data_IF_230265896360
#
_entry.id   IF_230265896360
#
_cell.length_a   1.000
_cell.length_b   1.000
_cell.length_c   1.000
_cell.angle_alpha   90.00
_cell.angle_beta   90.00
_cell.angle_gamma   90.00
#
_symmetry.space_group_name_H-M   'P 1'
#
loop_
_entity.id
_entity.type
_entity.pdbx_description
1 polymer ?
#
# COMPACT_ATOMS: atom_id res chain seq x y z
N UNK A 1 10.18 32.49 2.25
CA UNK A 1 10.53 31.03 1.69
C UNK A 1 8.89 30.64 1.95
N UNK A 2 7.97 30.00 0.89
CA UNK A 2 6.42 29.94 1.32
C UNK A 2 6.47 28.43 2.07
N UNK A 3 7.57 27.92 2.30
CA UNK A 3 7.54 26.72 3.54
C UNK A 3 7.26 27.39 4.85
N UNK A 4 7.88 28.81 5.36
CA UNK A 4 7.42 29.38 6.08
C UNK A 4 5.61 30.91 6.61
N UNK A 5 5.30 30.13 5.01
CA UNK A 5 4.17 31.25 5.27
C UNK A 5 2.91 30.50 5.49
N UNK A 6 3.19 29.08 5.55
CA UNK A 6 2.55 28.14 6.17
C UNK A 6 2.94 27.35 7.35
N UNK A 7 3.23 27.96 8.44
CA UNK A 7 3.94 26.99 9.95
C UNK A 7 3.28 25.51 9.81
N UNK A 8 1.98 25.93 9.81
CA UNK A 8 0.81 25.08 10.63
C UNK A 8 0.96 23.66 10.00
N UNK A 9 0.52 24.36 8.71
CA UNK A 9 0.68 22.33 7.35
C UNK A 9 1.97 21.42 7.76
N UNK A 10 3.37 22.05 7.62
CA UNK A 10 4.56 21.38 7.98
C UNK A 10 4.50 21.04 9.60
N UNK A 11 4.06 21.77 10.77
CA UNK A 11 4.57 21.21 11.80
C UNK A 11 3.27 20.07 11.87
N UNK A 12 2.24 20.15 11.54
CA UNK A 12 1.12 18.76 11.06
C UNK A 12 1.81 17.64 10.44
N UNK A 13 2.22 17.84 9.07
CA UNK A 13 2.92 17.02 8.50
C UNK A 13 4.46 16.11 9.01
N UNK A 14 5.25 17.02 9.51
CA UNK A 14 5.97 16.66 10.80
C UNK A 14 5.73 16.17 11.72
N UNK A 15 4.67 16.25 12.54
CA UNK A 15 3.83 15.90 13.68
C UNK A 15 3.77 14.28 13.19
N UNK A 16 2.77 14.37 12.19
CA UNK A 16 2.61 13.01 11.61
C UNK A 16 3.22 12.27 11.19
N UNK A 17 4.53 12.17 11.18
CA UNK A 17 5.94 11.87 10.20
C UNK A 17 6.40 10.97 11.57
N UNK A 18 6.65 11.72 12.32
CA UNK A 18 7.18 11.33 13.64
C UNK A 18 5.96 10.32 14.56
N UNK A 19 4.84 10.46 14.79
CA UNK A 19 4.08 9.99 15.31
C UNK A 19 4.11 8.73 14.66
N UNK A 20 4.05 8.31 13.26
CA UNK A 20 3.92 7.05 12.78
C UNK A 20 5.39 6.37 12.74
N UNK A 21 6.43 6.90 12.78
CA UNK A 21 7.71 6.35 13.10
C UNK A 21 8.10 6.26 14.47
N UNK A 22 7.13 6.62 15.47
CA UNK A 22 7.16 5.87 16.98
C UNK A 22 6.51 5.26 17.20
N UNK A 23 5.25 5.16 16.53
CA UNK A 23 4.28 3.98 16.06
C UNK A 23 4.74 2.16 16.17
N UNK A 24 5.74 2.66 14.65
CA UNK A 24 6.58 1.70 13.89
C UNK A 24 7.50 0.85 14.50
N UNK A 25 8.67 2.07 15.39
CA UNK A 25 9.42 1.87 16.21
C UNK A 25 8.84 0.76 17.51
N UNK A 26 7.91 1.25 17.69
CA UNK A 26 6.85 0.32 19.52
C UNK A 26 6.78 -0.97 19.02
N UNK A 27 6.24 -1.00 17.96
CA UNK A 27 5.61 -2.17 17.27
C UNK A 27 6.91 -3.35 16.71
N UNK A 28 8.08 -2.23 16.24
CA UNK A 28 9.16 -3.20 15.90
C UNK A 28 9.99 -3.63 17.36
N UNK A 29 9.57 -3.22 18.10
CA UNK A 29 9.99 -4.10 19.37
C UNK A 29 9.24 -5.26 20.00
N UNK A 30 7.90 -5.54 19.51
CA UNK A 30 7.10 -6.45 20.02
C UNK A 30 6.85 -7.73 19.18
N UNK A 31 7.38 -7.11 17.80
CA UNK A 31 8.06 -8.56 16.66
C UNK A 31 8.90 -9.28 16.90
N UNK A 32 8.69 -10.24 17.24
CA UNK A 32 9.86 -11.60 18.03
C UNK A 32 10.09 -12.59 17.06
N UNK A 33 9.32 -13.05 16.89
CA UNK A 33 9.18 -13.89 16.03
C UNK A 33 8.74 -13.83 14.01
N UNK A 34 8.89 -15.06 13.11
CA UNK A 34 8.53 -14.59 12.04
C UNK A 34 7.58 -14.63 11.71
N UNK A 35 6.74 -15.68 12.36
CA UNK A 35 4.71 -15.80 12.70
C UNK A 35 4.47 -13.95 13.00
N UNK A 36 5.04 -13.36 13.88
CA UNK A 36 4.32 -12.20 14.70
C UNK A 36 4.86 -11.20 13.68
N UNK A 37 5.90 -11.20 12.47
CA UNK A 37 5.79 -10.61 11.49
C UNK A 37 4.88 -10.55 10.11
N UNK A 38 4.58 -11.86 9.81
CA UNK A 38 3.88 -12.21 8.80
C UNK A 38 2.39 -11.88 8.98
N UNK A 39 2.01 -12.63 9.70
CA UNK A 39 0.75 -12.80 10.70
C UNK A 39 0.03 -12.01 11.95
N UNK A 40 0.76 -11.78 12.46
CA UNK A 40 0.89 -10.23 13.41
C UNK A 40 0.04 -11.40 15.01
N UNK A 41 0.72 -12.26 15.33
CA UNK A 41 0.81 -13.36 15.56
C UNK A 41 -1.06 -14.00 16.19
N UNK A 42 -1.68 -14.28 14.91
CA UNK A 42 -3.04 -14.34 15.23
C UNK A 42 -4.35 -13.88 16.17
N UNK A 43 -3.93 -12.55 16.73
CA UNK A 43 -4.34 -12.33 16.75
C UNK A 43 -5.33 -10.30 16.57
N UNK A 44 -5.10 -10.73 14.97
CA UNK A 44 -6.12 -9.56 14.53
C UNK A 44 -7.47 -9.91 14.31
N UNK A 45 -8.27 -9.56 15.57
CA UNK A 45 -10.07 -9.52 15.14
C UNK A 45 -10.28 -8.76 13.71
N UNK A 46 -11.47 -9.24 13.29
CA UNK A 46 -11.95 -9.33 12.24
C UNK A 46 -11.80 -7.31 11.70
N UNK A 47 -12.43 -6.76 12.60
CA UNK A 47 -12.14 -5.09 12.58
C UNK A 47 -10.89 -4.88 12.15
N UNK A 48 -9.85 -5.16 12.31
CA UNK A 48 -8.26 -4.77 12.79
C UNK A 48 -8.20 -5.01 11.44
N UNK A 49 -7.94 -6.40 10.99
CA UNK A 49 -7.62 -6.88 9.71
C UNK A 49 -8.51 -6.41 8.29
N UNK A 50 -9.77 -5.46 8.71
CA UNK A 50 -10.54 -5.22 7.72
C UNK A 50 -10.05 -3.63 7.55
N UNK A 51 -9.96 -3.00 8.41
CA UNK A 51 -9.25 -1.65 8.33
C UNK A 51 -8.36 -1.82 8.37
N UNK A 52 -6.73 -2.57 7.82
CA UNK A 52 -5.59 -2.79 7.48
C UNK A 52 -5.55 -3.00 5.47
N UNK A 53 -6.62 -3.95 5.22
CA UNK A 53 -6.78 -3.99 3.87
C UNK A 53 -7.41 -3.29 3.72
N UNK A 54 -8.40 -1.87 4.19
CA UNK A 54 -8.36 -1.06 3.78
C UNK A 54 -7.59 0.13 3.64
N UNK A 55 -7.07 0.46 4.59
CA UNK A 55 -5.32 1.14 4.47
C UNK A 55 -4.67 0.62 3.59
N UNK A 56 -4.19 -0.41 3.20
CA UNK A 56 -3.72 -0.97 1.82
C UNK A 56 -4.37 -0.75 0.44
N UNK A 57 -5.34 -1.16 0.85
CA UNK A 57 -6.21 -0.42 -0.63
C UNK A 57 -5.92 1.33 -1.28
N UNK A 58 -5.90 1.90 0.22
CA UNK A 58 -5.66 3.48 -0.11
C UNK A 58 -4.03 3.75 -1.12
N UNK A 59 -4.39 4.27 -2.02
CA UNK A 59 -3.00 4.67 -3.11
C UNK A 59 -2.75 5.63 -3.68
N UNK A 60 -1.91 6.36 -4.35
CA UNK A 60 -1.64 7.86 -5.01
C UNK A 60 -2.81 7.10 -6.21
N UNK A 61 -3.56 6.23 -6.87
CA UNK A 61 -4.58 6.21 -7.64
C UNK A 61 -5.83 6.92 -6.78
N UNK A 62 -6.11 6.50 -5.60
CA UNK A 62 -7.43 6.96 -4.69
C UNK A 62 -7.20 8.76 -4.69
N UNK A 63 -6.22 9.33 -4.42
CA UNK A 63 -5.73 10.52 -3.97
C UNK A 63 -5.55 11.83 -5.51
N UNK A 64 -5.13 11.20 -6.51
CA UNK A 64 -4.67 11.86 -8.01
C UNK A 64 -5.62 11.18 -8.90
N UNK A 65 -5.37 9.69 -9.04
CA UNK A 65 -5.46 9.47 -9.70
C UNK A 65 -6.88 9.71 -10.40
N UNK A 66 -8.12 8.92 -9.48
CA UNK A 66 -9.54 8.84 -9.21
C UNK A 66 -9.85 10.67 -9.67
N UNK A 67 -9.84 11.06 -8.82
CA UNK A 67 -10.30 12.54 -8.66
C UNK A 67 -10.10 13.29 -10.14
N UNK A 68 -9.14 12.92 -11.00
CA UNK A 68 -8.67 13.34 -11.86
C UNK A 68 -9.00 12.97 -13.30
N UNK A 69 -9.40 11.76 -13.17
CA UNK A 69 -10.09 11.15 -13.85
C UNK A 69 -11.82 11.69 -13.61
N UNK A 70 -12.34 11.71 -12.98
CA UNK A 70 -13.74 12.12 -12.30
C UNK A 70 -13.42 13.76 -13.17
N UNK A 71 -12.90 14.19 -12.63
CA UNK A 71 -12.70 15.64 -13.73
C UNK A 71 -12.72 16.07 -15.12
N UNK A 72 -12.12 14.50 -15.79
CA UNK A 72 -12.03 14.84 -17.12
C UNK A 72 -13.18 13.51 -17.86
N UNK A 73 -13.67 12.75 -16.74
CA UNK A 73 -15.02 11.81 -17.63
C UNK A 73 -16.14 12.05 -16.82
N UNK A 74 -15.99 12.79 -15.45
CA UNK A 74 -17.63 13.14 -14.86
C UNK A 74 -18.10 11.97 -13.93
N UNK A 75 -19.20 11.59 -13.98
CA UNK A 75 -19.72 10.35 -13.18
C UNK A 75 -19.26 8.98 -13.45
N UNK A 76 -19.17 9.36 -15.03
CA UNK A 76 -19.00 7.95 -15.83
C UNK A 76 -17.78 6.94 -15.13
N UNK A 77 -16.55 7.83 -14.84
CA UNK A 77 -15.42 7.84 -13.70
C UNK A 77 -15.78 6.72 -12.66
N UNK A 78 -17.00 6.69 -11.89
CA UNK A 78 -17.34 5.96 -10.79
C UNK A 78 -17.49 4.38 -11.07
N UNK A 79 -17.75 3.80 -12.12
CA UNK A 79 -17.76 2.99 -12.41
C UNK A 79 -16.41 1.78 -12.49
N UNK A 80 -15.11 2.75 -12.40
CA UNK A 80 -14.33 1.79 -12.12
C UNK A 80 -14.37 1.27 -10.77
N UNK A 81 -14.54 2.44 -9.82
CA UNK A 81 -14.60 1.91 -8.47
C UNK A 81 -15.92 0.59 -8.16
N UNK A 82 -16.59 0.68 -9.09
CA UNK A 82 -18.10 -0.20 -8.57
C UNK A 82 -16.95 -1.44 -9.13
N UNK A 83 -16.42 -1.30 -10.13
CA UNK A 83 -15.83 -2.96 -10.48
C UNK A 83 -14.30 -3.55 -9.73
N UNK A 84 -13.33 -2.37 -9.52
CA UNK A 84 -12.97 -2.78 -7.90
C UNK A 84 -13.45 -2.89 -6.98
N UNK A 85 -14.28 -2.79 -6.58
CA UNK A 85 -15.09 -3.30 -5.07
C UNK A 85 -15.44 -4.66 -5.29
N UNK A 86 -16.25 -4.86 -6.60
CA UNK A 86 -17.19 -5.99 -6.55
C UNK A 86 -15.73 -7.41 -6.82
N UNK A 87 -14.75 -7.32 -7.78
CA UNK A 87 -13.92 -7.71 -8.09
C UNK A 87 -13.38 -8.48 -6.89
N UNK A 88 -12.66 -7.36 -5.79
CA UNK A 88 -11.79 -7.27 -5.11
C UNK A 88 -12.95 -8.45 -3.40
N UNK A 89 -14.02 -8.35 -3.33
CA UNK A 89 -14.71 -8.71 -3.07
C UNK A 89 -14.88 -10.47 -2.90
N UNK A 90 -15.32 -10.30 -4.53
CA UNK A 90 -15.49 -11.84 -4.90
C UNK A 90 -14.27 -12.73 -4.73
N UNK A 91 -12.73 -12.12 -5.07
CA UNK A 91 -11.45 -12.65 -4.87
C UNK A 91 -11.40 -13.15 -3.63
N UNK A 92 -11.66 -11.89 -2.31
CA UNK A 92 -11.69 -12.09 -0.99
C UNK A 92 -12.71 -13.49 -0.99
N UNK A 93 -13.58 -13.04 -1.22
CA UNK A 93 -14.80 -14.65 -0.57
C UNK A 93 -14.43 -15.86 -1.27
N UNK A 94 -14.08 -15.81 -2.48
CA UNK A 94 -13.35 -17.39 -3.34
C UNK A 94 -12.20 -17.55 -3.23
N UNK A 95 -11.13 -17.14 -2.64
CA UNK A 95 -9.23 -17.43 -2.43
C UNK A 95 -9.25 -17.03 -1.15
N UNK A 96 -9.29 -16.41 -0.29
CA UNK A 96 -9.20 -16.32 1.07
C UNK A 96 -9.29 -17.39 2.00
N UNK A 97 -10.35 -17.85 1.87
CA UNK A 97 -10.52 -18.65 2.40
C UNK A 97 -9.53 -19.95 1.90
N UNK A 98 -9.86 -20.77 1.10
CA UNK A 98 -8.77 -22.04 0.73
C UNK A 98 -6.89 -21.41 0.78
N UNK A 99 -6.66 -19.84 1.23
CA UNK A 99 -5.65 -19.65 1.42
C UNK A 99 -5.25 -19.78 2.78
N UNK A 100 -6.30 -19.21 3.74
CA UNK A 100 -6.56 -19.81 5.05
C UNK A 100 -6.12 -21.05 5.17
N UNK A 101 -7.14 -22.14 4.83
CA UNK A 101 -7.11 -23.43 5.14
C UNK A 101 -5.61 -23.78 4.88
N UNK A 102 -5.09 -23.07 3.59
CA UNK A 102 -3.41 -23.75 3.09
C UNK A 102 -2.25 -23.59 3.73
N UNK A 103 -2.57 -22.17 4.80
CA UNK A 103 -2.20 -21.48 5.51
C UNK A 103 -1.81 -22.30 7.35
N UNK A 104 -3.31 -23.13 7.47
CA UNK A 104 -3.44 -24.23 8.21
C UNK A 104 -2.96 -25.00 8.54
N UNK A 105 -2.68 -25.65 7.05
CA UNK A 105 -1.83 -27.12 7.28
C UNK A 105 -0.72 -26.92 6.96
N UNK A 106 -0.40 -25.87 6.04
CA UNK A 106 1.28 -25.29 6.24
C UNK A 106 1.51 -24.06 6.62
N UNK A 107 3.28 -24.09 7.31
CA UNK A 107 2.91 -22.84 7.28
C UNK A 107 4.01 -21.72 6.05
N UNK A 108 2.75 -21.10 5.48
CA UNK A 108 2.32 -20.73 4.48
C UNK A 108 2.42 -19.43 4.31
N UNK A 109 3.54 -18.14 4.10
CA UNK A 109 3.69 -16.53 4.78
C UNK A 109 3.26 -15.97 3.35
N UNK A 110 3.70 -16.46 2.17
CA UNK A 110 3.76 -15.33 1.07
C UNK A 110 3.19 -16.61 -0.04
N UNK A 111 2.66 -15.49 -0.74
CA UNK A 111 1.99 -15.96 -2.54
C UNK A 111 3.36 -16.61 -3.19
N UNK A 112 4.55 -16.74 -3.35
CA UNK A 112 5.58 -17.73 -3.59
C UNK A 112 5.37 -19.13 -3.42
N UNK A 113 5.22 -18.75 -2.10
CA UNK A 113 4.71 -20.16 -0.88
C UNK A 113 4.02 -21.11 -1.14
N UNK A 114 2.50 -19.89 -1.51
CA UNK A 114 1.52 -20.95 -1.89
C UNK A 114 1.90 -21.81 -2.88
N UNK A 115 2.34 -21.18 -3.84
CA UNK A 115 2.38 -21.45 -5.36
C UNK A 115 3.86 -22.56 -5.39
N UNK A 116 4.70 -22.86 -4.36
CA UNK A 116 5.06 -23.84 -4.26
C UNK A 116 4.75 -25.48 -3.35
N UNK A 117 3.29 -25.13 -2.38
CA UNK A 117 2.55 -25.91 -2.19
C UNK A 117 1.99 -26.72 -3.46
N UNK A 118 1.84 -25.95 -4.27
CA UNK A 118 0.46 -25.93 -4.95
C UNK A 118 1.74 -26.96 -6.08
N UNK A 119 2.49 -27.02 -6.37
CA UNK A 119 3.66 -26.97 -7.93
C UNK A 119 4.51 -27.90 -7.25
N UNK A 120 5.12 -27.99 -6.58
CA UNK A 120 6.75 -28.65 -5.99
C UNK A 120 7.70 -28.40 -6.41
N UNK A 121 7.63 -27.09 -7.36
CA UNK A 121 8.87 -26.89 -8.06
C UNK A 121 9.02 -25.34 -7.31
N UNK A 122 10.52 -24.95 -6.96
CA UNK A 122 11.51 -24.44 -6.92
C UNK A 122 10.97 -23.43 -7.67
N UNK A 123 11.70 -23.86 -9.11
CA UNK A 123 11.39 -22.71 -9.91
C UNK A 123 10.04 -21.63 -10.01
N UNK A 124 8.97 -22.47 -10.25
CA UNK A 124 7.62 -21.77 -10.51
C UNK A 124 7.60 -21.13 -9.44
N UNK A 125 7.94 -20.89 -8.08
CA UNK A 125 8.18 -20.24 -7.10
C UNK A 125 8.90 -19.21 -6.73
N UNK A 126 9.81 -19.43 -7.85
CA UNK A 126 11.09 -18.30 -7.90
C UNK A 126 10.93 -16.90 -8.65
N UNK A 127 9.79 -17.89 -9.56
CA UNK A 127 9.33 -16.88 -10.91
C UNK A 127 8.58 -15.86 -10.19
N UNK A 128 7.38 -16.70 -9.50
CA UNK A 128 6.47 -16.04 -8.86
C UNK A 128 6.65 -14.87 -8.03
N UNK A 129 7.82 -15.40 -6.94
CA UNK A 129 8.40 -14.34 -6.18
C UNK A 129 9.18 -13.01 -7.28
N UNK A 130 9.82 -13.45 -8.14
CA UNK A 130 10.58 -12.61 -8.77
C UNK A 130 9.89 -11.23 -9.56
N UNK A 131 8.46 -11.93 -10.30
CA UNK A 131 7.01 -11.13 -10.52
C UNK A 131 6.51 -10.43 -9.33
N UNK A 132 6.09 -10.43 -8.39
CA UNK A 132 5.66 -9.69 -7.24
C UNK A 132 6.84 -8.52 -6.73
N UNK A 133 8.17 -9.31 -6.70
CA UNK A 133 8.90 -8.35 -6.20
C UNK A 133 8.81 -7.12 -7.35
N UNK A 134 9.26 -7.56 -8.65
CA UNK A 134 9.34 -6.28 -9.15
C UNK A 134 7.68 -5.49 -9.80
N UNK A 135 6.71 -6.07 -9.27
CA UNK A 135 5.49 -5.44 -9.44
C UNK A 135 5.19 -4.37 -8.53
N UNK A 136 6.05 -4.74 -6.61
CA UNK A 136 5.94 -4.24 -5.84
C UNK A 136 6.89 -3.00 -5.64
N UNK A 137 8.18 -2.81 -6.35
CA UNK A 137 9.17 -1.99 -6.93
C UNK A 137 7.76 -1.06 -8.04
N UNK A 138 7.59 -1.47 -8.95
CA UNK A 138 7.20 -0.46 -9.71
C UNK A 138 5.97 0.24 -9.20
N UNK A 139 5.47 0.08 -8.39
CA UNK A 139 4.31 0.02 -7.48
C UNK A 139 4.58 1.11 -6.46
N UNK A 140 5.64 0.62 -5.26
CA UNK A 140 6.69 1.84 -4.78
C UNK A 140 7.00 3.04 -5.37
N UNK A 141 7.26 2.70 -6.32
CA UNK A 141 7.61 3.76 -7.23
C UNK A 141 6.49 5.26 -7.29
N UNK A 142 5.09 4.49 -7.82
CA UNK A 142 4.31 5.66 -8.53
C UNK A 142 3.53 5.88 -6.93
N UNK A 143 4.18 5.44 -6.20
CA UNK A 143 3.28 5.66 -4.81
C UNK A 143 4.13 7.26 -4.35
N UNK A 144 5.28 6.95 -4.49
CA UNK A 144 6.42 8.01 -4.29
C UNK A 144 6.53 9.07 -4.88
N UNK A 145 6.18 8.97 -6.13
CA UNK A 145 5.98 9.92 -7.72
C UNK A 145 4.96 10.40 -7.07
N UNK A 146 3.42 9.64 -7.05
CA UNK A 146 2.09 10.48 -6.32
C UNK A 146 2.12 11.92 -5.20
N UNK A 147 2.83 10.44 -3.74
CA UNK A 147 3.18 11.83 -2.96
C UNK A 147 4.62 12.64 -2.73
N UNK A 148 5.00 12.85 -4.17
CA UNK A 148 6.28 14.02 -4.51
C UNK A 148 5.59 15.02 -4.88
N UNK A 149 4.41 15.02 -5.76
CA UNK A 149 3.30 15.59 -6.67
C UNK A 149 2.52 16.65 -5.75
N UNK A 150 1.69 15.62 -4.60
CA UNK A 150 1.08 16.40 -3.57
C UNK A 150 1.99 17.29 -2.52
N UNK A 151 2.99 16.96 -1.93
CA UNK A 151 4.02 17.71 -1.57
C UNK A 151 4.29 18.91 -2.29
N UNK A 152 4.26 18.66 -3.51
CA UNK A 152 4.08 19.87 -4.44
C UNK A 152 3.73 20.89 -4.38
N UNK A 153 2.38 20.35 -4.71
CA UNK A 153 0.97 21.34 -4.86
C UNK A 153 0.94 21.85 -3.44
N UNK A 154 0.94 21.22 -2.36
CA UNK A 154 0.70 21.13 -0.88
C UNK A 154 1.84 22.65 -0.28
N UNK A 155 2.73 22.15 -0.72
CA UNK A 155 4.11 23.04 0.05
C UNK A 155 4.55 24.36 -0.96
N UNK A 156 4.18 24.34 -2.27
CA UNK A 156 4.81 25.27 -3.44
C UNK A 156 6.32 24.93 -3.54
N UNK A 157 6.81 23.61 -3.10
CA UNK A 157 7.90 23.40 -3.70
C UNK A 157 8.52 23.32 -4.91
N UNK A 158 7.69 23.82 -5.94
CA UNK A 158 8.07 24.40 -7.13
C UNK A 158 8.63 25.38 -7.06
N UNK A 159 8.44 26.55 -6.66
CA UNK A 159 9.13 28.04 -6.26
C UNK A 159 10.78 28.17 -5.54
N UNK A 160 10.95 26.78 -4.48
CA UNK A 160 11.63 26.38 -4.42
C UNK A 160 13.30 25.69 -4.98
N UNK A 161 12.30 24.86 -5.41
CA UNK A 161 13.54 23.94 -6.63
C UNK A 161 13.65 24.10 -7.92
N UNK A 162 12.49 24.78 -8.38
CA UNK A 162 12.41 25.19 -10.11
C UNK A 162 12.27 23.81 -10.51
N UNK A 163 12.32 23.91 -12.16
CA UNK A 163 11.84 22.72 -12.86
C UNK A 163 13.19 21.40 -12.74
N UNK A 164 13.99 21.34 -11.40
CA UNK A 164 15.08 20.54 -11.41
C UNK A 164 14.15 19.33 -10.37
N UNK A 165 13.03 19.43 -9.73
CA UNK A 165 12.45 18.62 -9.00
C UNK A 165 12.55 17.18 -9.54
N UNK A 166 13.45 16.47 -8.87
CA UNK A 166 13.17 14.91 -9.29
C UNK A 166 12.07 14.15 -9.45
N UNK A 167 10.97 15.09 -9.21
CA UNK A 167 9.55 13.90 -9.19
C UNK A 167 8.74 14.62 -10.23
N UNK A 168 9.18 15.42 -11.47
CA UNK A 168 8.46 16.04 -12.64
C UNK A 168 8.61 15.02 -14.07
N UNK A 169 9.82 13.91 -13.63
CA UNK A 169 9.50 12.83 -14.81
C UNK A 169 8.14 12.14 -14.94
#
# INVERSE_FOLDING_TARGET
MPLFDRPLIVAVAVAYLLATLAIGAWATRRTRTPRDFWVAGEGMGVLVAGLVTMAAAFSGFVFLGGPGLTYRMGLTSLFINLSIGFTSGLLGWSVAQRLRLLAEVREVYTIPDAVFCRYGSRVTSGTAAVAILLGTVGYLGTQLLALGRLLEAVLGLRELFGAQSLLVG
#
